data_IF_053778085070
#
_entry.id   IF_053778085070
#
_cell.length_a   1.000
_cell.length_b   1.000
_cell.length_c   1.000
_cell.angle_alpha   90.00
_cell.angle_beta   90.00
_cell.angle_gamma   90.00
#
_symmetry.space_group_name_H-M   'P 1'
#
loop_
_entity.id
_entity.type
_entity.pdbx_description
1 polymer ?
#
# COMPACT_ATOMS: atom_id res chain seq x y z
N UNK A 1 -12.31 -2.81 4.04
CA UNK A 1 -11.87 -3.86 4.77
C UNK A 1 -10.44 -3.29 4.77
N UNK A 2 -9.89 -3.36 5.89
CA UNK A 2 -8.39 -2.59 5.81
C UNK A 2 -7.22 -3.78 6.57
N UNK A 3 -6.49 -4.01 5.99
CA UNK A 3 -5.62 -5.15 6.27
C UNK A 3 -4.07 -3.94 6.85
N UNK A 4 -3.55 -4.22 7.61
CA UNK A 4 -2.07 -3.41 8.66
C UNK A 4 -2.88 -2.60 9.30
N UNK A 5 -4.33 -2.85 9.53
CA UNK A 5 -5.32 -1.32 10.15
C UNK A 5 -4.20 -0.30 10.90
N UNK A 6 -3.04 -1.24 11.96
CA UNK A 6 -2.09 -0.20 12.80
C UNK A 6 -1.20 0.81 12.06
N UNK A 7 -1.04 0.70 10.81
CA UNK A 7 -0.30 1.88 9.93
C UNK A 7 -0.69 2.86 10.08
N UNK A 8 0.68 3.92 10.46
CA UNK A 8 0.00 5.26 10.33
C UNK A 8 -0.83 5.51 9.61
N UNK A 9 -0.69 5.47 8.10
CA UNK A 9 -1.27 6.01 6.96
C UNK A 9 -2.90 5.29 7.57
N UNK A 10 -3.22 4.10 7.66
CA UNK A 10 -4.19 3.26 8.25
C UNK A 10 -5.25 3.93 9.30
N UNK A 11 -4.71 4.50 10.07
CA UNK A 11 -4.82 5.01 11.54
C UNK A 11 -5.15 6.73 10.63
N UNK A 12 -4.78 7.30 10.23
CA UNK A 12 -4.86 8.37 9.74
C UNK A 12 -6.57 8.56 8.41
N UNK A 13 -6.11 7.57 7.83
CA UNK A 13 -7.74 7.11 6.91
C UNK A 13 -9.00 6.72 8.11
N UNK A 14 -8.74 5.89 9.34
CA UNK A 14 -9.81 6.11 9.77
C UNK A 14 -10.13 7.04 10.78
N UNK A 15 -9.45 7.55 10.99
CA UNK A 15 -9.32 9.12 12.02
C UNK A 15 -10.60 10.20 10.61
N UNK A 16 -10.39 10.28 9.75
CA UNK A 16 -10.91 11.59 8.89
C UNK A 16 -11.46 10.85 7.40
N UNK A 17 -11.89 9.66 7.55
CA UNK A 17 -12.84 9.19 6.60
C UNK A 17 -14.43 8.92 7.25
N UNK A 18 -15.38 9.14 6.88
CA UNK A 18 -16.93 8.51 7.71
C UNK A 18 -16.91 7.21 7.05
N UNK A 19 -16.39 6.46 6.33
CA UNK A 19 -16.97 4.87 6.27
C UNK A 19 -16.48 4.19 7.07
N UNK A 20 -17.16 3.18 7.55
CA UNK A 20 -17.22 1.50 8.71
C UNK A 20 -16.03 1.11 7.78
N UNK A 21 -15.02 0.88 8.82
CA UNK A 21 -14.15 -0.49 8.73
C UNK A 21 -13.83 -1.56 9.51
N UNK A 22 -14.26 -2.45 8.65
CA UNK A 22 -13.55 -4.13 9.04
C UNK A 22 -11.81 -3.99 8.84
N UNK A 23 -11.47 -4.11 10.10
CA UNK A 23 -10.16 -3.84 10.87
C UNK A 23 -8.88 -4.96 10.88
N UNK A 24 -8.24 -5.11 10.08
CA UNK A 24 -7.42 -6.36 10.68
C UNK A 24 -5.66 -6.29 10.80
N UNK A 25 -5.00 -6.78 11.86
CA UNK A 25 -4.03 -6.52 11.62
C UNK A 25 -3.02 -7.31 12.84
N UNK A 26 -1.67 -7.40 12.17
CA UNK A 26 -0.99 -8.66 12.94
C UNK A 26 -0.50 -8.35 14.37
N UNK A 27 -0.13 -6.86 14.63
CA UNK A 27 0.04 -6.50 16.02
C UNK A 27 -1.19 -6.45 17.07
N UNK A 28 -2.16 -6.81 16.49
CA UNK A 28 -3.41 -7.24 17.96
C UNK A 28 -3.50 -8.70 17.37
N UNK A 29 -3.17 -9.59 16.99
CA UNK A 29 -2.91 -11.03 16.16
C UNK A 29 -4.41 -11.01 15.79
N UNK A 30 -5.18 -10.20 14.95
CA UNK A 30 -6.47 -10.06 14.62
C UNK A 30 -6.47 -10.95 13.11
N UNK A 31 -4.82 -10.93 12.29
CA UNK A 31 -4.71 -11.56 10.79
C UNK A 31 -3.18 -12.23 11.23
N UNK A 32 -3.19 -13.43 10.60
CA UNK A 32 -2.16 -13.57 10.45
C UNK A 32 -1.32 -14.03 9.11
N UNK A 33 -0.85 -13.62 8.10
CA UNK A 33 -0.81 -13.48 6.98
C UNK A 33 0.17 -14.72 6.34
N UNK A 34 0.65 -15.05 7.47
CA UNK A 34 1.17 -16.82 6.68
C UNK A 34 0.15 -17.89 7.24
N UNK A 35 -0.51 -17.82 7.61
CA UNK A 35 -1.88 -18.62 7.70
C UNK A 35 -2.36 -19.13 7.02
N UNK A 36 -3.48 -19.23 7.05
CA UNK A 36 -4.58 -19.52 5.80
C UNK A 36 -6.29 -18.48 5.88
N UNK A 37 -5.88 -17.37 6.96
CA UNK A 37 -6.31 -16.35 6.40
C UNK A 37 -7.99 -16.53 6.63
N UNK A 38 -8.13 -17.53 7.88
CA UNK A 38 -9.43 -18.07 8.03
C UNK A 38 -10.53 -16.89 9.17
N UNK A 39 -9.55 -15.68 9.58
CA UNK A 39 -10.33 -14.67 10.40
C UNK A 39 -10.71 -13.79 9.18
N UNK A 40 -10.89 -14.12 7.97
CA UNK A 40 -11.44 -13.49 7.05
C UNK A 40 -12.45 -14.39 6.71
N UNK A 41 -13.10 -15.72 6.98
CA UNK A 41 -14.22 -16.12 6.49
C UNK A 41 -15.55 -15.37 6.61
N UNK A 42 -15.29 -14.55 8.13
CA UNK A 42 -16.87 -14.31 8.22
C UNK A 42 -16.98 -13.08 7.67
N UNK A 43 -15.74 -12.32 7.20
CA UNK A 43 -16.32 -11.32 6.56
C UNK A 43 -17.54 -11.16 5.49
N UNK A 44 -18.11 -10.11 5.68
CA UNK A 44 -19.13 -9.75 4.55
C UNK A 44 -19.32 -8.38 4.59
N UNK A 45 -19.75 -7.96 3.61
CA UNK A 45 -20.76 -6.55 2.80
C UNK A 45 -19.46 -5.64 2.46
N UNK A 46 -18.66 -6.18 2.25
CA UNK A 46 -17.51 -5.45 1.88
C UNK A 46 -17.57 -4.52 0.49
N UNK A 47 -17.51 -3.27 0.04
CA UNK A 47 -17.36 -3.12 -1.14
C UNK A 47 -16.09 -1.98 -1.39
N UNK A 48 -14.88 -2.20 -0.27
CA UNK A 48 -13.17 -1.74 -0.47
C UNK A 48 -12.78 -2.72 0.29
N UNK A 49 -11.11 -2.42 -0.35
CA UNK A 49 -10.23 -3.39 0.44
C UNK A 49 -8.41 -2.24 0.34
N UNK A 50 -8.75 -2.32 1.44
CA UNK A 50 -6.89 -1.78 1.08
C UNK A 50 -6.12 -2.55 2.08
N UNK A 51 -4.60 -2.99 1.69
CA UNK A 51 -3.64 -3.74 2.00
C UNK A 51 -2.54 -2.88 2.34
N UNK A 52 -2.24 -2.91 3.55
CA UNK A 52 -1.26 -2.01 3.71
C UNK A 52 -0.09 -2.11 4.56
N UNK A 53 0.53 -3.61 4.51
CA UNK A 53 1.64 -4.36 5.29
C UNK A 53 2.49 -4.32 4.13
N UNK A 54 3.58 -4.06 4.60
CA UNK A 54 4.72 -3.49 3.64
C UNK A 54 6.22 -3.40 4.40
N UNK A 55 6.82 -3.33 3.95
CA UNK A 55 8.36 -3.53 4.84
C UNK A 55 9.16 -2.39 4.33
N UNK A 56 10.29 -1.88 5.37
CA UNK A 56 11.44 -0.85 4.78
C UNK A 56 12.72 -1.55 4.39
N UNK A 57 13.24 -2.26 3.87
CA UNK A 57 14.40 -2.94 4.07
C UNK A 57 15.75 -2.25 3.08
N UNK A 58 16.67 -1.41 3.46
CA UNK A 58 17.36 -0.38 3.16
C UNK A 58 19.00 -1.28 3.13
N UNK A 59 19.81 -1.77 2.31
CA UNK A 59 20.81 -2.17 2.27
C UNK A 59 21.55 -2.09 0.89
N UNK A 60 23.28 -1.93 0.93
CA UNK A 60 23.46 -2.01 -0.15
C UNK A 60 23.33 -3.39 -1.04
N UNK A 61 23.31 -3.26 -2.72
CA UNK A 61 23.35 -4.12 -3.19
C UNK A 61 23.95 -5.57 -2.57
N UNK A 62 25.24 -5.62 -2.70
CA UNK A 62 26.24 -6.61 -1.71
C UNK A 62 25.73 -7.50 -0.81
N UNK A 63 25.24 -6.29 -0.32
CA UNK A 63 24.91 -7.05 1.47
C UNK A 63 23.11 -7.69 1.50
N UNK A 64 22.37 -7.67 0.25
CA UNK A 64 21.31 -8.10 0.25
C UNK A 64 21.16 -9.82 0.00
N UNK A 65 20.68 -10.25 0.79
CA UNK A 65 20.48 -11.89 0.86
C UNK A 65 19.27 -12.60 -0.40
N UNK A 66 19.52 -12.96 -0.27
CA UNK A 66 18.30 -14.27 -0.94
C UNK A 66 16.94 -13.98 -0.07
N UNK A 67 17.07 -14.01 1.03
CA UNK A 67 16.33 -14.22 2.12
C UNK A 67 15.28 -12.52 2.32
N UNK A 68 16.11 -11.71 2.37
CA UNK A 68 15.67 -10.06 2.11
C UNK A 68 14.84 -10.00 0.55
N UNK A 69 14.52 -10.95 -0.64
CA UNK A 69 13.99 -10.96 -1.31
C UNK A 69 12.79 -11.18 -1.01
N UNK A 70 12.99 -12.16 -1.00
CA UNK A 70 11.70 -13.24 -0.88
C UNK A 70 10.73 -12.76 0.36
N UNK A 71 11.57 -12.38 1.52
CA UNK A 71 10.62 -11.58 2.74
C UNK A 71 9.55 -10.27 2.04
N UNK A 72 10.86 -9.45 1.28
CA UNK A 72 9.74 -8.24 1.02
C UNK A 72 9.16 -8.90 -0.12
N UNK A 73 9.02 -9.82 -1.14
CA UNK A 73 8.13 -10.08 -1.84
C UNK A 73 6.94 -11.13 -0.85
N UNK A 74 7.30 -11.69 -0.33
CA UNK A 74 6.24 -12.23 0.63
C UNK A 74 5.00 -11.59 1.69
N UNK A 75 5.57 -10.20 2.24
CA UNK A 75 4.69 -9.57 2.67
C UNK A 75 4.45 -8.73 1.24
N UNK A 76 5.06 -8.00 0.64
CA UNK A 76 4.27 -7.23 -0.32
C UNK A 76 3.30 -7.67 -1.43
N UNK A 77 3.33 -8.95 -2.21
CA UNK A 77 2.49 -9.51 -3.04
C UNK A 77 1.92 -10.43 -2.85
N UNK A 78 2.74 -11.26 -2.47
CA UNK A 78 2.09 -13.02 -1.53
C UNK A 78 1.00 -12.42 -0.77
N UNK A 79 1.20 -11.76 0.32
CA UNK A 79 0.76 -11.26 1.01
C UNK A 79 -0.68 -11.09 0.59
N UNK A 80 -0.69 -9.81 -0.19
CA UNK A 80 -1.74 -8.95 -0.91
C UNK A 80 -2.89 -9.76 -1.99
N UNK A 81 -2.21 -10.83 -2.23
CA UNK A 81 -2.46 -11.69 -3.59
C UNK A 81 -3.22 -12.95 -2.47
N UNK A 82 -2.91 -13.47 -1.31
CA UNK A 82 -3.85 -13.84 -0.61
C UNK A 82 -5.01 -13.35 -0.18
N UNK A 83 -4.52 -12.62 0.15
CA UNK A 83 -5.99 -11.64 0.81
C UNK A 83 -6.77 -11.49 -0.21
N UNK A 84 -6.75 -10.54 -1.18
CA UNK A 84 -7.63 -10.83 -2.39
C UNK A 84 -7.88 -12.32 -3.04
N UNK A 85 -7.62 -13.14 -3.01
CA UNK A 85 -8.26 -14.29 -3.07
C UNK A 85 -9.12 -14.64 -2.23
N UNK A 86 -9.02 -14.62 -0.54
CA UNK A 86 -9.98 -14.80 0.11
C UNK A 86 -11.23 -13.97 0.03
N UNK A 87 -11.22 -13.02 -0.19
CA UNK A 87 -12.18 -12.31 -0.49
C UNK A 87 -12.51 -11.22 -1.59
N UNK A 88 -12.71 -12.08 -2.67
CA UNK A 88 -12.46 -11.13 -4.03
C UNK A 88 -14.05 -11.66 -4.41
N UNK A 89 -14.82 -12.66 -4.31
CA UNK A 89 -16.00 -13.28 -4.16
C UNK A 89 -17.01 -12.24 -3.49
N UNK A 90 -16.33 -12.09 -2.37
CA UNK A 90 -17.67 -10.69 -1.40
C UNK A 90 -17.61 -9.48 -1.53
N UNK A 91 -16.61 -8.88 -2.36
CA UNK A 91 -15.81 -7.74 -3.59
C UNK A 91 -16.62 -7.73 -4.40
N UNK A 92 -17.23 -8.92 -5.30
CA UNK A 92 -17.97 -8.88 -6.78
C UNK A 92 -19.06 -8.61 -6.37
N UNK A 93 -20.05 -8.94 -4.86
CA UNK A 93 -21.27 -9.17 -4.32
C UNK A 93 -22.09 -7.58 -4.51
N UNK A 94 -20.98 -6.49 -4.06
CA UNK A 94 -21.52 -5.15 -4.14
C UNK A 94 -21.42 -4.58 -5.31
N UNK A 95 -22.43 -3.78 -5.56
CA UNK A 95 -22.55 -2.99 -6.79
C UNK A 95 -21.17 -1.82 -7.02
N UNK A 96 -19.72 -2.38 -7.52
CA UNK A 96 -18.78 -1.80 -7.60
C UNK A 96 -18.05 -1.61 -6.42
N UNK A 97 -16.32 -2.01 -6.57
CA UNK A 97 -15.94 -2.45 -5.45
C UNK A 97 -14.28 -1.39 -5.68
N UNK A 98 -13.71 -1.19 -4.63
CA UNK A 98 -12.32 -0.73 -4.70
C UNK A 98 -11.04 -1.35 -3.92
N UNK A 99 -9.94 -1.60 -5.10
CA UNK A 99 -8.95 -2.06 -4.03
C UNK A 99 -8.06 -1.20 -4.67
N UNK A 100 -7.28 -0.72 -2.86
CA UNK A 100 -6.02 0.00 -2.89
C UNK A 100 -4.79 -1.03 -2.24
N UNK A 101 -3.88 -0.61 -3.07
CA UNK A 101 -2.60 -1.46 -2.58
C UNK A 101 -1.52 -0.12 -2.25
N UNK A 102 -0.99 0.07 -1.71
CA UNK A 102 0.42 0.64 -1.11
C UNK A 102 1.42 0.03 -1.32
N UNK A 103 2.21 1.25 -2.68
CA UNK A 103 3.36 0.60 -3.10
C UNK A 103 4.53 1.73 -2.46
N UNK A 104 5.58 2.47 -3.27
CA UNK A 104 6.09 3.61 -3.07
C UNK A 104 7.00 4.14 -4.14
N UNK A 105 7.00 5.63 -4.61
CA UNK A 105 7.92 5.60 -5.79
C UNK A 105 9.14 5.01 -6.00
N UNK A 106 10.19 4.11 -4.97
CA UNK A 106 11.05 3.52 -5.33
C UNK A 106 10.49 1.91 -6.30
N UNK A 107 9.20 1.87 -6.43
CA UNK A 107 8.39 1.12 -7.85
C UNK A 107 9.36 1.49 -9.20
N UNK A 108 9.33 2.59 -9.39
CA UNK A 108 9.52 3.27 -10.58
C UNK A 108 11.03 4.50 -10.92
N UNK A 109 11.28 4.99 -9.43
CA UNK A 109 12.65 5.64 -9.44
C UNK A 109 13.37 4.93 -8.87
N UNK A 110 15.01 5.05 -9.83
CA UNK A 110 15.92 4.54 -8.60
C UNK A 110 16.78 5.21 -8.01
N UNK A 111 16.27 4.32 -6.53
CA UNK A 111 17.05 4.89 -5.20
C UNK A 111 18.17 3.99 -4.95
N UNK A 112 19.31 4.53 -4.23
CA UNK A 112 20.02 3.58 -4.19
C UNK A 112 19.40 3.10 -2.59
N UNK A 113 20.09 1.69 -1.79
CA UNK A 113 19.78 0.70 -0.87
C UNK A 113 18.40 0.29 -1.49
N UNK A 114 17.50 0.36 -2.36
CA UNK A 114 16.06 0.04 -2.70
C UNK A 114 15.60 -1.37 -3.61
N UNK A 115 17.24 -2.08 -4.25
CA UNK A 115 16.75 -3.05 -4.84
C UNK A 115 15.41 -4.22 -4.69
N UNK A 116 15.92 -4.56 -3.62
CA UNK A 116 14.71 -5.54 -2.94
C UNK A 116 12.94 -5.09 -2.66
N UNK A 117 13.25 -3.62 -1.90
CA UNK A 117 11.76 -3.42 -1.99
C UNK A 117 11.31 -2.79 -3.32
N UNK A 118 11.85 -2.52 -4.38
CA UNK A 118 11.83 -1.50 -5.18
C UNK A 118 11.27 -2.59 -6.20
N UNK A 119 12.08 -3.31 -6.45
CA UNK A 119 11.34 -4.85 -7.16
C UNK A 119 10.39 -5.46 -6.80
N UNK A 120 10.24 -5.18 -5.56
CA UNK A 120 8.75 -6.57 -4.68
C UNK A 120 7.74 -5.17 -5.08
N UNK A 121 7.60 -3.76 -5.02
CA UNK A 121 6.63 -2.75 -5.07
C UNK A 121 5.95 -2.22 -6.82
N UNK A 122 7.56 -2.85 -7.48
CA UNK A 122 6.83 -2.87 -8.98
C UNK A 122 6.35 -4.05 -8.99
N UNK A 123 6.44 -5.46 -8.91
CA UNK A 123 5.73 -6.49 -9.03
C UNK A 123 4.19 -6.17 -8.45
N UNK A 124 4.10 -5.36 -6.90
CA UNK A 124 2.77 -5.26 -6.41
C UNK A 124 1.53 -4.51 -8.12
N UNK A 125 2.53 -3.42 -8.14
CA UNK A 125 1.91 -2.67 -9.49
C UNK A 125 1.50 -3.70 -10.25
N UNK A 126 2.46 -4.54 -10.61
CA UNK A 126 2.46 -5.36 -12.26
C UNK A 126 1.07 -6.06 -11.51
N UNK A 127 0.46 -6.52 -10.22
CA UNK A 127 -0.15 -7.71 -9.97
C UNK A 127 -1.50 -6.64 -9.95
N UNK A 128 -1.82 -5.43 -9.58
CA UNK A 128 -2.91 -4.78 -9.26
C UNK A 128 -3.25 -4.30 -11.13
N UNK A 129 -2.45 -4.11 -11.89
CA UNK A 129 -2.88 -3.71 -13.07
C UNK A 129 -3.34 -5.25 -13.74
N UNK A 130 -2.72 -6.25 -13.62
CA UNK A 130 -3.64 -7.41 -14.19
C UNK A 130 -4.96 -7.45 -13.31
N UNK A 131 -5.26 -7.66 -12.26
CA UNK A 131 -5.86 -8.26 -11.48
C UNK A 131 -7.15 -6.85 -12.07
N UNK A 132 -6.81 -5.57 -12.16
CA UNK A 132 -7.58 -4.71 -12.80
C UNK A 132 -8.23 -4.89 -14.19
N UNK A 133 -7.56 -5.58 -15.10
CA UNK A 133 -8.10 -6.67 -16.27
C UNK A 133 -9.09 -7.31 -15.81
N UNK A 134 -8.86 -8.52 -14.93
CA UNK A 134 -9.44 -9.43 -14.94
C UNK A 134 -10.60 -9.23 -14.24
N UNK A 135 -11.12 -7.99 -13.84
CA UNK A 135 -12.32 -8.20 -13.01
C UNK A 135 -12.91 -6.31 -13.13
N UNK A 136 -12.74 -6.34 -13.86
CA UNK A 136 -13.05 -5.02 -14.98
C UNK A 136 -14.55 -5.30 -15.13
N UNK A 137 -14.79 -6.81 -15.54
CA UNK A 137 -16.66 -6.89 -16.03
C UNK A 137 -17.78 -7.12 -14.51
N UNK A 138 -16.35 -7.46 -13.14
CA UNK A 138 -17.18 -7.43 -12.38
C UNK A 138 -17.80 -5.75 -11.42
N UNK A 139 -17.21 -5.12 -12.12
CA UNK A 139 -16.96 -3.53 -11.48
C UNK A 139 -16.02 -3.73 -10.03
N UNK A 140 -14.66 -4.49 -10.11
CA UNK A 140 -14.03 -4.33 -9.23
C UNK A 140 -12.53 -3.50 -9.94
N UNK A 141 -12.13 -2.21 -8.98
CA UNK A 141 -11.55 -1.51 -9.53
C UNK A 141 -9.93 -2.10 -8.53
N UNK A 142 -8.94 -1.86 -9.79
CA UNK A 142 -7.77 -2.20 -8.80
C UNK A 142 -6.65 -0.79 -8.57
N UNK A 143 -6.60 -0.13 -7.82
CA UNK A 143 -5.43 1.15 -8.24
C UNK A 143 -4.50 0.55 -6.78
N UNK A 144 -3.37 1.37 -6.93
CA UNK A 144 -2.37 1.83 -6.18
C UNK A 144 -1.92 2.93 -5.82
N UNK A 145 -1.66 3.07 -4.42
CA UNK A 145 -1.21 4.14 -3.99
C UNK A 145 0.25 4.35 -3.92
N UNK A 146 1.30 5.53 -4.54
CA UNK A 146 2.63 5.68 -4.30
C UNK A 146 3.29 6.52 -3.64
N UNK A 147 3.29 6.45 -2.44
CA UNK A 147 4.04 7.38 -1.83
C UNK A 147 5.59 7.41 -1.66
N UNK A 148 5.96 8.98 -1.62
CA UNK A 148 7.31 9.09 -1.66
C UNK A 148 7.72 9.18 0.39
N UNK A 149 8.72 9.62 0.65
CA UNK A 149 8.92 9.11 2.34
C UNK A 149 8.12 10.36 2.80
N UNK A 150 6.88 9.30 3.38
CA UNK A 150 5.81 9.84 4.60
C UNK A 150 6.49 9.40 5.94
N UNK A 151 5.91 10.20 6.84
CA UNK A 151 5.93 10.33 8.25
C UNK A 151 5.39 9.00 8.97
N UNK A 152 5.83 8.12 9.08
CA UNK A 152 5.40 6.53 9.70
C UNK A 152 6.08 6.14 10.44
N UNK A 153 5.38 5.35 11.59
CA UNK A 153 6.20 3.85 12.30
C UNK A 153 7.20 3.28 11.22
N UNK A 154 6.79 3.14 9.62
CA UNK A 154 7.71 2.21 9.68
C UNK A 154 9.11 3.01 9.00
N UNK A 155 9.10 4.38 8.88
CA UNK A 155 10.33 4.92 8.20
C UNK A 155 10.91 5.79 9.73
N UNK A 156 10.18 5.36 10.68
CA UNK A 156 10.76 6.50 11.76
C UNK A 156 12.54 6.27 12.29
N UNK A 157 13.29 4.84 11.20
CA UNK A 157 14.72 5.17 11.45
C UNK A 157 15.26 5.82 10.01
N UNK A 158 14.73 6.61 8.82
CA UNK A 158 14.99 7.51 8.29
C UNK A 158 14.65 8.58 8.61
N UNK A 159 13.62 9.14 9.20
CA UNK A 159 13.81 10.60 9.94
C UNK A 159 14.17 10.57 11.32
N UNK A 160 15.02 9.90 12.33
CA UNK A 160 15.00 9.75 13.57
C UNK A 160 16.45 11.32 13.98
N UNK A 161 16.99 11.87 13.26
CA UNK A 161 17.30 13.03 13.48
C UNK A 161 17.20 14.12 12.19
N UNK A 162 17.64 15.49 13.02
CA UNK A 162 17.23 17.18 12.37
C UNK A 162 17.86 16.48 11.17
N UNK A 163 19.17 15.93 10.82
CA UNK A 163 20.01 15.79 9.73
C UNK A 163 18.94 15.14 8.73
N UNK A 164 18.53 13.60 8.92
CA UNK A 164 18.37 12.85 8.23
C UNK A 164 16.82 13.42 7.49
N UNK A 165 15.85 14.12 8.50
CA UNK A 165 14.99 15.18 8.25
C UNK A 165 15.13 15.78 6.94
N UNK A 166 16.01 17.15 7.12
CA UNK A 166 16.42 17.72 6.28
C UNK A 166 17.10 17.08 5.25
N UNK A 167 17.94 15.94 4.72
CA UNK A 167 18.08 15.77 4.16
C UNK A 167 16.94 15.12 2.95
N UNK A 168 16.41 14.37 3.92
CA UNK A 168 14.93 13.71 3.08
C UNK A 168 14.36 14.95 2.39
N UNK A 169 14.24 16.19 3.41
CA UNK A 169 13.06 17.31 2.46
C UNK A 169 13.63 17.43 1.05
N UNK A 170 15.10 18.08 1.25
CA UNK A 170 15.95 18.31 0.28
C UNK A 170 15.33 17.31 -1.25
N UNK A 171 15.85 16.37 -0.86
CA UNK A 171 15.21 15.14 -2.35
C UNK A 171 14.16 15.47 -2.82
N UNK A 172 13.29 16.14 -2.46
CA UNK A 172 11.68 16.23 -2.76
C UNK A 172 12.01 17.52 -3.15
N UNK A 173 10.63 17.81 -3.83
CA UNK A 173 10.84 18.94 -5.06
C UNK A 173 9.94 19.84 -4.39
N UNK A 174 8.34 19.39 -3.49
CA UNK A 174 8.20 20.12 -2.67
C UNK A 174 8.88 20.30 -1.23
N UNK A 175 10.14 20.08 -0.90
CA UNK A 175 10.98 20.41 0.14
C UNK A 175 10.25 19.92 1.55
N UNK A 176 9.44 18.76 1.33
CA UNK A 176 8.37 18.28 2.45
C UNK A 176 8.79 17.36 2.67
N UNK A 177 8.33 16.40 4.01
CA UNK A 177 8.15 14.68 4.07
C UNK A 177 6.70 14.45 3.70
N UNK A 178 6.33 14.14 3.56
CA UNK A 178 5.06 13.10 3.22
C UNK A 178 4.43 12.90 4.24
N UNK A 179 2.82 13.81 4.37
CA UNK A 179 1.72 13.76 5.40
C UNK A 179 0.87 12.43 5.55
N UNK A 180 1.17 11.43 6.71
CA UNK A 180 0.10 10.06 6.09
C UNK A 180 -1.39 10.54 5.72
N UNK A 181 -2.36 11.38 6.69
CA UNK A 181 -3.58 12.17 6.24
C UNK A 181 -3.24 12.41 4.47
N UNK A 182 -2.27 13.32 3.98
CA UNK A 182 -2.42 13.55 2.99
C UNK A 182 -2.65 12.16 1.72
N UNK A 183 -1.68 11.43 2.36
CA UNK A 183 -2.00 10.11 1.42
C UNK A 183 -3.59 8.83 1.73
N UNK A 184 -3.82 9.22 3.21
CA UNK A 184 -5.39 9.03 3.42
C UNK A 184 -6.43 9.32 2.23
N UNK A 185 -5.92 10.75 2.54
CA UNK A 185 -7.41 11.07 1.72
C UNK A 185 -7.39 10.21 0.19
N UNK A 186 -5.92 10.35 -0.26
CA UNK A 186 -5.99 9.79 -1.80
C UNK A 186 -6.47 8.22 -1.76
N UNK A 187 -6.34 7.93 -0.64
CA UNK A 187 -6.94 6.38 -0.61
C UNK A 187 -8.53 6.44 -0.66
N UNK A 188 -9.19 7.15 0.77
CA UNK A 188 -10.57 7.42 0.20
C UNK A 188 -11.07 7.56 -0.46
N UNK A 189 -10.69 8.57 -1.33
CA UNK A 189 -11.47 9.18 -3.00
C UNK A 189 -11.01 8.02 -3.74
N UNK A 190 -10.25 6.63 -3.82
CA UNK A 190 -9.99 5.91 -4.45
C UNK A 190 -11.06 4.63 -4.06
N UNK A 191 -11.37 4.73 -2.82
CA UNK A 191 -12.45 3.53 -2.05
C UNK A 191 -13.98 4.41 -2.52
N UNK A 192 -14.16 5.67 -2.84
CA UNK A 192 -15.41 6.18 -3.17
C UNK A 192 -15.83 5.10 -4.74
N UNK A 193 -17.00 4.77 -4.61
CA UNK A 193 -17.81 3.80 -5.60
C UNK A 193 -18.02 4.99 -6.81
N UNK A 194 -18.13 6.74 -6.31
CA UNK A 194 -18.58 7.00 -7.69
C UNK A 194 -17.19 7.30 -8.21
N UNK A 195 -16.21 7.08 -8.10
CA UNK A 195 -15.06 7.04 -9.00
C UNK A 195 -14.63 5.76 -9.46
N UNK A 196 -15.22 4.97 -9.87
CA UNK A 196 -15.12 3.53 -10.41
C UNK A 196 -14.71 3.77 -11.58
N UNK A 197 -13.98 4.69 -12.33
CA UNK A 197 -14.39 4.86 -13.52
C UNK A 197 -12.24 4.75 -13.96
N UNK A 198 -11.77 4.87 -12.24
CA UNK A 198 -10.26 4.71 -12.43
C UNK A 198 -10.02 3.47 -11.79
N UNK A 199 -9.14 2.24 -13.14
CA UNK A 199 -8.82 0.83 -12.56
C UNK A 199 -7.57 0.62 -13.19
N UNK A 200 -6.77 0.01 -12.40
CA UNK A 200 -5.00 -0.40 -13.00
C UNK A 200 -4.17 1.26 -12.81
N UNK A 201 -4.43 1.90 -12.02
CA UNK A 201 -3.61 3.50 -11.75
C UNK A 201 -2.49 2.97 -10.88
N UNK A 202 -1.59 3.87 -10.84
CA UNK A 202 -0.52 4.34 -9.81
C UNK A 202 -0.71 5.73 -9.64
N UNK A 203 -1.28 5.79 -8.53
CA UNK A 203 -1.58 7.24 -8.16
C UNK A 203 -0.14 7.95 -7.00
N UNK A 204 0.29 8.48 -7.87
CA UNK A 204 1.28 8.90 -6.97
C UNK A 204 1.49 10.49 -5.82
N UNK A 205 1.70 9.96 -4.61
CA UNK A 205 1.44 10.93 -3.87
C UNK A 205 2.79 11.45 -2.95
N UNK A 206 3.69 11.83 -3.69
CA UNK A 206 4.92 12.07 -3.67
C UNK A 206 5.60 13.14 -3.47
N UNK A 207 5.16 14.56 -3.48
CA UNK A 207 5.28 15.91 -3.89
C UNK A 207 6.74 16.11 -4.82
N UNK A 208 6.07 15.21 -6.32
CA UNK A 208 5.85 15.44 -7.30
C UNK A 208 7.57 14.65 -7.69
N UNK A 209 8.13 13.95 -6.79
CA UNK A 209 9.90 12.87 -6.86
C UNK A 209 9.86 12.44 -7.84
N UNK A 210 8.82 11.78 -8.64
CA UNK A 210 8.47 10.92 -9.87
C UNK A 210 8.67 11.47 -11.22
N UNK A 211 8.16 13.03 -10.83
CA UNK A 211 8.04 13.40 -12.25
C UNK A 211 9.09 14.69 -12.53
N UNK A 212 9.30 15.80 -11.22
CA UNK A 212 9.62 16.74 -11.02
C UNK A 212 11.37 16.21 -11.02
N UNK A 213 12.60 17.45 -11.11
CA UNK A 213 13.82 17.85 -11.26
C UNK A 213 13.74 18.99 -10.48
#
# INVERSE_FOLDING_TARGET
LLIGANSTIAQALQENSEREFLTFSRSEGTLNLDGDLSELDDVSDIDGLVYFPGTINLKPFTMLKEDDFLNDFKINVLGASKVVKKVINKLKEADGASVVFISSVAANIGLPFHASIGASKSALEGMARALASEYTNAKVCFNVVAPSLTETNLSTNLLKTDRLVEASKERNPMKEIGDPKKIAKTIDFLLDAHNNWMTGQVVRVDGGMNNLK
#
